data_IF_956273616630
#
_entry.id   IF_956273616630
#
_cell.length_a   1.000
_cell.length_b   1.000
_cell.length_c   1.000
_cell.angle_alpha   90.00
_cell.angle_beta   90.00
_cell.angle_gamma   90.00
#
_symmetry.space_group_name_H-M   'P 1'
#
loop_
_entity.id
_entity.type
_entity.pdbx_description
1 polymer ?
#
# COMPACT_ATOMS: atom_id res chain seq x y z
N UNK A 1 -9.65 -4.60 0.57
CA UNK A 1 -8.19 -5.15 1.48
C UNK A 1 -8.25 -6.92 1.87
N UNK A 2 -7.15 -7.50 1.22
CA UNK A 2 -6.66 -8.51 1.90
C UNK A 2 -5.69 -8.07 3.26
N UNK A 3 -5.59 -9.30 4.43
CA UNK A 3 -4.20 -8.46 5.21
C UNK A 3 -3.60 -9.50 5.28
N UNK A 4 -2.40 -8.79 5.80
CA UNK A 4 -0.65 -9.65 5.47
C UNK A 4 -0.59 -9.18 7.03
N UNK A 5 -0.54 -10.30 7.63
CA UNK A 5 -0.13 -10.85 8.64
C UNK A 5 0.84 -11.44 9.69
N UNK A 6 1.54 -11.72 8.53
CA UNK A 6 3.02 -12.21 8.65
C UNK A 6 4.21 -11.71 7.73
N UNK A 7 5.62 -11.64 8.18
CA UNK A 7 6.40 -11.23 7.14
C UNK A 7 6.88 -11.97 6.01
N UNK A 8 6.14 -12.94 5.89
CA UNK A 8 6.50 -14.05 4.94
C UNK A 8 5.48 -14.44 3.80
N UNK A 9 4.05 -13.33 4.46
CA UNK A 9 2.92 -13.45 3.48
C UNK A 9 3.41 -12.02 2.37
N UNK A 10 3.96 -10.98 3.05
CA UNK A 10 4.58 -9.95 2.34
C UNK A 10 5.75 -9.99 1.64
N UNK A 11 6.45 -11.00 1.80
CA UNK A 11 8.23 -11.44 0.70
C UNK A 11 7.48 -12.72 -0.34
N UNK A 12 6.29 -12.96 -0.34
CA UNK A 12 5.66 -13.79 -0.79
C UNK A 12 5.07 -13.13 -1.84
N UNK A 13 4.89 -11.57 -1.94
CA UNK A 13 3.94 -11.20 -3.10
C UNK A 13 5.29 -11.03 -4.23
N UNK A 14 4.21 -10.46 -5.02
CA UNK A 14 5.46 -10.42 -6.31
C UNK A 14 5.27 -11.35 -7.88
N UNK A 15 4.45 -12.23 -7.41
CA UNK A 15 4.05 -12.99 -8.93
C UNK A 15 2.65 -11.99 -9.44
N UNK A 16 2.21 -11.41 -8.95
CA UNK A 16 1.36 -10.31 -9.53
C UNK A 16 1.29 -8.57 -9.08
N UNK A 17 0.88 -8.33 -9.76
CA UNK A 17 1.19 -6.86 -9.31
C UNK A 17 0.03 -6.75 -7.64
N UNK A 18 0.62 -5.91 -6.99
CA UNK A 18 -0.05 -6.13 -5.51
C UNK A 18 0.54 -4.47 -5.31
N UNK A 19 -0.43 -4.05 -4.37
CA UNK A 19 -0.02 -2.87 -3.57
C UNK A 19 -0.85 -3.07 -1.99
N UNK A 20 0.15 -2.72 -1.27
CA UNK A 20 -0.16 -2.86 0.14
C UNK A 20 0.02 -1.15 1.06
N UNK A 21 -0.67 -0.99 1.98
CA UNK A 21 -0.81 -0.38 2.81
C UNK A 21 -0.01 -0.51 3.71
N UNK A 22 1.12 -0.14 4.32
CA UNK A 22 1.46 -0.28 5.91
C UNK A 22 1.29 1.10 6.62
N UNK A 23 -0.19 0.87 7.86
CA UNK A 23 -0.40 1.60 8.71
C UNK A 23 -0.90 1.39 9.47
N UNK A 24 -1.83 2.11 10.38
CA UNK A 24 -2.37 1.88 11.35
C UNK A 24 -4.24 3.03 11.32
N UNK A 25 -4.76 2.48 10.34
CA UNK A 25 -5.91 3.20 10.36
C UNK A 25 -6.69 3.45 11.63
N UNK A 26 -6.94 2.84 12.89
CA UNK A 26 -7.82 3.34 13.49
C UNK A 26 -6.79 4.32 14.58
N UNK A 27 -5.46 4.74 14.70
CA UNK A 27 -4.92 5.46 15.18
C UNK A 27 -4.26 6.52 14.50
N UNK A 28 -4.22 6.29 12.72
CA UNK A 28 -3.47 7.35 12.47
C UNK A 28 -4.30 8.10 11.09
N UNK A 29 -4.82 9.41 11.47
CA UNK A 29 -5.51 10.31 10.44
C UNK A 29 -4.86 9.78 9.08
N UNK A 30 -3.94 10.25 8.59
CA UNK A 30 -3.47 9.84 7.35
C UNK A 30 -3.51 8.61 6.81
N UNK A 31 -3.21 7.64 7.60
CA UNK A 31 -3.48 6.03 7.20
C UNK A 31 -4.90 5.86 6.82
N UNK A 32 -5.39 6.43 7.38
CA UNK A 32 -7.04 5.90 7.10
C UNK A 32 -7.49 6.34 5.79
N UNK A 33 -6.91 7.40 5.69
CA UNK A 33 -7.18 8.13 4.08
C UNK A 33 -6.81 7.59 3.41
N UNK A 34 -5.51 6.86 3.56
CA UNK A 34 -4.90 6.41 2.23
C UNK A 34 -5.24 5.09 2.22
N UNK A 35 -6.10 4.57 2.98
CA UNK A 35 -6.92 3.32 2.92
C UNK A 35 -7.79 3.45 2.68
N UNK A 36 -8.61 4.12 2.74
CA UNK A 36 -9.98 4.86 2.20
C UNK A 36 -9.81 4.86 0.61
N UNK A 37 -8.71 5.63 0.27
CA UNK A 37 -8.49 6.05 -1.59
C UNK A 37 -8.52 4.53 -2.24
N UNK A 38 -7.81 3.78 -1.46
CA UNK A 38 -7.10 2.38 -1.85
C UNK A 38 -8.51 1.13 -2.19
N UNK A 39 -9.19 1.09 -1.18
CA UNK A 39 -10.31 0.78 -0.83
C UNK A 39 -11.26 1.43 -1.96
N UNK A 40 -11.23 2.17 -2.45
CA UNK A 40 -11.95 2.93 -3.57
C UNK A 40 -11.51 2.36 -4.78
N UNK A 41 -10.49 2.93 -4.79
CA UNK A 41 -9.83 1.72 -6.47
C UNK A 41 -10.42 0.31 -6.84
N UNK A 42 -10.20 -0.34 -5.19
CA UNK A 42 -10.52 -1.77 -5.33
C UNK A 42 -11.81 -1.90 -5.67
N UNK A 43 -12.52 -1.23 -5.32
CA UNK A 43 -13.90 -1.21 -5.09
C UNK A 43 -14.53 -1.05 -6.82
N UNK A 44 -13.68 -0.28 -7.25
CA UNK A 44 -14.48 0.58 -8.68
C UNK A 44 -13.15 -0.04 -10.00
N UNK A 45 -12.85 -0.95 -9.50
CA UNK A 45 -11.60 -2.12 -10.13
C UNK A 45 -10.39 -0.96 -11.13
N UNK A 46 -10.48 -0.24 -10.64
CA UNK A 46 -9.32 1.11 -11.19
C UNK A 46 -8.07 0.68 -11.98
N UNK A 47 -7.89 -0.37 -10.80
CA UNK A 47 -6.60 -1.27 -11.44
C UNK A 47 -6.38 -2.21 -11.36
N UNK A 48 -5.57 -3.14 -11.80
CA UNK A 48 -5.63 -4.50 -12.42
C UNK A 48 -4.28 -4.84 -11.14
N UNK A 49 -4.72 -4.26 -9.93
CA UNK A 49 -3.96 -4.77 -8.64
C UNK A 49 -4.54 -5.64 -7.31
N UNK A 50 -4.00 -6.27 -6.98
CA UNK A 50 -4.29 -7.20 -5.70
C UNK A 50 -3.90 -5.87 -4.70
N UNK A 51 -5.11 -5.77 -3.42
CA UNK A 51 -4.75 -4.84 -2.58
C UNK A 51 -5.18 -5.24 -1.21
N UNK A 52 -3.79 -4.96 -0.48
CA UNK A 52 -3.59 -5.65 0.70
C UNK A 52 -3.47 -4.69 1.51
N UNK A 53 -3.66 -4.69 3.00
CA UNK A 53 -3.35 -4.10 4.16
C UNK A 53 -2.26 -4.77 4.98
N UNK A 54 -1.72 -4.52 6.12
CA UNK A 54 -0.59 -4.34 7.27
C UNK A 54 -1.05 -3.52 8.33
N UNK A 55 -1.44 -3.98 9.05
CA UNK A 55 -1.66 -2.99 10.12
C UNK A 55 -0.54 -3.63 11.81
N UNK A 56 0.13 -4.73 11.33
CA UNK A 56 1.11 -4.98 12.33
C UNK A 56 2.28 -4.64 12.56
N UNK A 57 2.29 -3.75 13.70
CA UNK A 57 2.86 -2.63 14.27
C UNK A 57 4.86 -3.43 13.82
N UNK A 58 4.87 -5.02 14.65
CA UNK A 58 6.16 -5.52 14.17
C UNK A 58 6.11 -6.03 12.78
N UNK A 59 5.60 -6.40 12.20
CA UNK A 59 5.95 -6.35 10.75
C UNK A 59 6.46 -5.12 9.97
N UNK A 60 5.57 -3.93 10.51
CA UNK A 60 6.45 -2.15 10.23
C UNK A 60 7.44 -2.05 10.34
N UNK A 61 7.59 -2.47 11.77
CA UNK A 61 9.49 -1.84 12.34
C UNK A 61 10.35 -3.13 11.92
N UNK A 62 10.25 -4.05 11.43
CA UNK A 62 10.90 -5.00 10.67
C UNK A 62 10.95 -4.31 9.66
N UNK A 63 10.34 -3.49 8.77
CA UNK A 63 10.73 -3.58 7.54
C UNK A 63 11.69 -2.10 7.65
N UNK A 64 11.80 -1.14 8.90
CA UNK A 64 12.38 -0.26 9.18
C UNK A 64 11.81 0.52 8.90
N UNK A 65 10.24 0.88 8.61
CA UNK A 65 9.52 2.00 8.61
C UNK A 65 9.76 2.72 9.83
N UNK A 66 9.77 3.83 9.61
CA UNK A 66 10.19 4.74 11.05
C UNK A 66 8.70 5.75 11.12
N UNK A 67 7.86 5.68 9.85
CA UNK A 67 6.36 6.12 10.21
C UNK A 67 5.61 5.90 9.24
N UNK A 68 4.09 6.14 9.65
CA UNK A 68 3.17 5.20 8.75
C UNK A 68 2.30 6.62 8.35
N UNK A 69 1.79 6.35 7.05
CA UNK A 69 1.32 5.32 6.35
C UNK A 69 2.47 5.25 5.55
N UNK A 70 2.74 3.99 4.87
CA UNK A 70 3.70 3.53 3.32
C UNK A 70 2.87 2.65 2.31
N UNK A 71 3.29 3.27 1.22
CA UNK A 71 1.94 2.65 0.23
C UNK A 71 3.55 1.82 -0.61
N UNK A 72 3.27 0.77 -0.73
CA UNK A 72 4.57 0.18 -1.32
C UNK A 72 3.56 -0.79 -2.60
N UNK A 73 4.44 -0.78 -4.17
CA UNK A 73 3.99 -1.36 -4.96
C UNK A 73 4.63 -2.18 -5.70
N UNK A 74 3.96 -3.50 -5.46
CA UNK A 74 5.71 -5.01 -6.10
C UNK A 74 4.65 -4.88 -7.23
N UNK A 75 5.81 -5.39 -8.34
CA UNK A 75 5.76 -5.95 -9.09
C UNK A 75 6.21 -6.57 -9.31
N UNK A 76 6.74 -8.01 -10.21
CA UNK A 76 7.40 -8.82 -11.00
C UNK A 76 8.84 -8.61 -10.43
N UNK A 77 9.44 -7.56 -11.13
CA UNK A 77 10.13 -6.70 -11.54
C UNK A 77 10.73 -5.62 -10.58
N UNK A 78 9.72 -5.09 -10.01
CA UNK A 78 10.30 -3.70 -9.03
C UNK A 78 9.48 -3.53 -7.99
N UNK A 79 9.94 -2.89 -6.73
CA UNK A 79 9.23 -2.61 -5.56
C UNK A 79 9.24 -1.17 -5.38
N UNK A 80 8.59 -0.16 -5.48
CA UNK A 80 7.90 1.17 -4.67
C UNK A 80 7.36 1.40 -3.99
N UNK A 81 7.99 2.55 -3.03
CA UNK A 81 7.84 2.47 -1.88
C UNK A 81 7.05 4.08 -1.84
N UNK A 82 6.24 4.49 -1.47
CA UNK A 82 5.42 6.09 -1.37
C UNK A 82 5.26 6.10 0.39
N UNK A 83 6.72 6.88 0.80
CA UNK A 83 5.93 7.43 2.00
C UNK A 83 5.55 8.50 2.32
N UNK A 84 5.86 9.72 1.49
CA UNK A 84 4.94 10.36 1.15
C UNK A 84 3.11 11.09 1.64
N UNK A 85 2.71 11.58 2.58
CA UNK A 85 1.75 11.04 2.83
C UNK A 85 0.66 12.27 2.58
N UNK A 86 1.60 13.30 1.85
CA UNK A 86 0.38 14.28 0.96
C UNK A 86 0.45 14.04 -0.70
N UNK A 87 0.67 12.73 -0.52
CA UNK A 87 0.19 11.78 -2.14
C UNK A 87 -0.59 10.82 -1.73
N UNK A 88 -0.29 10.20 -0.86
CA UNK A 88 -1.22 8.80 -0.71
C UNK A 88 -2.91 9.72 -0.02
N UNK A 89 -2.76 10.40 0.80
CA UNK A 89 -3.81 11.13 1.48
C UNK A 89 -5.04 11.63 0.47
N UNK A 90 -4.41 12.09 -0.89
CA UNK A 90 -5.22 12.74 -2.25
C UNK A 90 -5.70 11.54 -2.74
N UNK A 91 -6.75 11.39 -3.49
CA UNK A 91 -7.16 10.41 -4.10
C UNK A 91 -6.87 10.18 -5.98
N UNK A 92 -6.77 11.70 -6.69
CA UNK A 92 -5.82 12.15 -7.35
C UNK A 92 -4.18 12.00 -7.64
N UNK A 93 -4.05 12.22 -6.35
CA UNK A 93 -2.21 12.69 -6.97
C UNK A 93 -1.74 10.63 -6.20
N UNK A 94 -2.56 9.93 -5.35
CA UNK A 94 -1.98 8.66 -5.37
C UNK A 94 -2.79 7.36 -6.70
N UNK A 95 -3.54 7.78 -7.24
CA UNK A 95 -4.00 7.51 -8.45
C UNK A 95 -2.60 7.24 -9.80
N UNK A 96 -2.48 8.96 -10.07
CA UNK A 96 -1.62 9.36 -10.62
C UNK A 96 0.31 9.19 -10.66
N UNK A 97 0.38 8.30 -9.07
CA UNK A 97 1.49 7.59 -8.75
C UNK A 97 1.41 6.39 -9.02
N UNK A 98 0.29 5.30 -8.07
CA UNK A 98 -0.09 3.80 -9.39
C UNK A 98 0.31 4.09 -10.61
N UNK A 99 -0.32 4.85 -11.67
CA UNK A 99 -0.55 4.72 -13.20
C UNK A 99 1.16 5.36 -13.60
N UNK A 100 2.20 5.40 -12.95
CA UNK A 100 3.50 6.21 -13.48
C UNK A 100 4.26 4.77 -13.01
N UNK A 101 3.98 3.93 -12.32
CA UNK A 101 5.03 2.78 -11.48
C UNK A 101 4.46 1.33 -11.72
N UNK A 102 3.17 1.46 -12.38
CA UNK A 102 2.31 0.07 -12.73
C UNK A 102 2.92 -0.21 -13.77
N UNK A 103 3.04 0.17 -14.71
CA UNK A 103 3.25 0.01 -16.24
C UNK A 103 4.71 -0.46 -16.73
N UNK A 104 5.71 -0.65 -15.57
CA UNK A 104 6.71 -1.29 -15.93
C UNK A 104 6.73 -2.89 -15.57
#
# INVERSE_FOLDING_TARGET
MKEIKTLEEYNALGKEPSIIEFGTPDTCIPCKYTKENLEKFEQNKKFNLTFYQCSDINIITSLEYSSVPVVVLVTPNTKVELTDSSISMDEEELSNWIEQNIGD
#
